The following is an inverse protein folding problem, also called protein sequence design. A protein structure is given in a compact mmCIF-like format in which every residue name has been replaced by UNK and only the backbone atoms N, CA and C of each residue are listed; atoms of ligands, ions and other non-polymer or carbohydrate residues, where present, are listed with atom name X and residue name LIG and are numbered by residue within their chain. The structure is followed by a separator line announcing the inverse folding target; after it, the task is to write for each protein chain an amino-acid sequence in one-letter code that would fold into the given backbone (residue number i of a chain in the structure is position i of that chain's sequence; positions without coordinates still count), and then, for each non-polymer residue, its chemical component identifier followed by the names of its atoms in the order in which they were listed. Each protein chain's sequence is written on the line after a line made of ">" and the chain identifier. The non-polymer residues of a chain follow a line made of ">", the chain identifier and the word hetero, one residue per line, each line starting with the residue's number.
data_IF_880010940944
#
_entry.id   IF_880010940944
#
_cell.length_a   1.000
_cell.length_b   1.000
_cell.length_c   1.000
_cell.angle_alpha   90.00
_cell.angle_beta   90.00
_cell.angle_gamma   90.00
#
_symmetry.space_group_name_H-M   'P 1'
#
loop_
_entity.id
_entity.type
_entity.pdbx_description
1 polymer ?
#
# COMPACT_ATOMS: atom_id res chain seq x y z
N UNK A 1 -0.93 -16.65 -4.75
CA UNK A 1 0.58 -16.80 -4.23
C UNK A 1 0.20 -15.69 -2.98
N UNK A 2 1.08 -15.44 -1.80
CA UNK A 2 0.62 -14.72 -0.78
C UNK A 2 2.08 -13.87 -0.56
N UNK A 3 1.97 -12.32 -0.10
CA UNK A 3 3.34 -12.07 -0.29
C UNK A 3 2.71 -11.01 1.62
N UNK A 4 4.09 -11.03 1.74
CA UNK A 4 3.64 -9.59 2.91
C UNK A 4 4.47 -9.04 3.17
N UNK A 5 4.25 -7.33 3.95
CA UNK A 5 5.37 -6.79 4.49
C UNK A 5 4.91 -6.01 5.32
N UNK A 6 5.77 -5.84 6.57
CA UNK A 6 5.33 -4.58 7.84
C UNK A 6 6.05 -3.11 7.10
N UNK A 7 5.01 -2.41 7.88
CA UNK A 7 5.46 -0.92 7.48
C UNK A 7 5.79 -0.48 8.82
N UNK A 8 6.80 0.74 8.87
CA UNK A 8 7.68 1.32 9.70
C UNK A 8 7.48 2.62 8.98
N UNK A 9 7.91 3.62 10.55
CA UNK A 9 8.76 5.15 9.80
C UNK A 9 9.95 4.86 8.76
N UNK A 10 10.44 3.83 10.09
CA UNK A 10 12.31 3.38 9.56
C UNK A 10 12.11 3.32 8.08
N UNK A 11 11.47 3.10 7.00
CA UNK A 11 11.38 2.21 5.56
C UNK A 11 10.97 3.49 5.25
N UNK A 12 10.63 4.39 5.54
CA UNK A 12 10.24 5.52 5.08
C UNK A 12 11.90 6.46 4.34
N UNK A 13 11.54 6.99 2.97
CA UNK A 13 12.70 7.74 2.40
C UNK A 13 12.29 9.57 2.52
N UNK A 14 13.22 10.15 3.57
CA UNK A 14 13.35 9.83 4.33
C UNK A 14 12.62 9.34 5.85
N UNK A 15 13.43 9.12 6.72
CA UNK A 15 12.57 8.06 7.78
C UNK A 15 12.16 8.99 8.35
N UNK A 16 10.94 8.34 9.09
CA UNK A 16 10.32 8.96 10.44
C UNK A 16 10.30 8.40 11.97
N UNK A 17 10.38 9.11 12.32
CA UNK A 17 10.39 9.16 13.79
C UNK A 17 8.74 8.88 14.22
N UNK A 18 7.93 7.70 14.13
CA UNK A 18 6.82 7.21 14.37
C UNK A 18 7.06 6.17 15.39
N UNK A 19 5.44 5.80 15.92
CA UNK A 19 5.45 4.68 16.33
C UNK A 19 4.22 3.67 15.86
N UNK A 20 4.01 4.32 14.64
CA UNK A 20 2.97 4.12 13.92
C UNK A 20 3.62 3.12 13.12
N UNK A 21 2.52 1.69 13.23
CA UNK A 21 3.12 0.36 11.73
C UNK A 21 1.72 0.20 11.34
N UNK A 22 2.60 -0.69 10.22
CA UNK A 22 1.19 -1.62 9.52
C UNK A 22 1.66 -3.02 8.82
N UNK A 23 0.63 -3.49 8.31
CA UNK A 23 0.58 -4.91 7.36
C UNK A 23 -0.08 -4.55 6.68
N UNK A 24 0.65 -5.32 5.27
CA UNK A 24 -0.15 -5.26 4.22
C UNK A 24 0.14 -7.12 4.13
N UNK A 25 -1.37 -7.90 3.54
CA UNK A 25 -1.15 -9.48 3.08
C UNK A 25 -1.86 -8.98 1.62
N UNK A 26 -1.06 -9.75 0.71
CA UNK A 26 -1.16 -9.42 -0.95
C UNK A 26 -1.12 -10.90 -1.67
N UNK A 27 -2.46 -11.36 -1.66
CA UNK A 27 -2.94 -12.82 -2.32
C UNK A 27 -2.79 -12.62 -3.85
N UNK A 28 -2.02 -12.93 -4.55
CA UNK A 28 -2.59 -13.34 -6.17
C UNK A 28 -3.42 -14.50 -6.01
N UNK A 29 -4.74 -14.42 -7.08
CA UNK A 29 -5.60 -15.28 -7.24
C UNK A 29 -4.76 -16.23 -8.39
N UNK A 30 -5.38 -17.77 -8.50
CA UNK A 30 -4.60 -18.88 -9.44
C UNK A 30 -4.23 -18.53 -10.93
N UNK A 31 -5.68 -17.48 -11.37
CA UNK A 31 -5.59 -16.78 -12.85
C UNK A 31 -4.60 -15.71 -13.28
N UNK A 32 -3.85 -15.02 -12.08
CA UNK A 32 -3.26 -13.90 -12.21
C UNK A 32 -4.25 -12.82 -12.58
N UNK A 33 -5.95 -12.45 -11.98
CA UNK A 33 -6.60 -11.50 -12.82
C UNK A 33 -6.93 -11.08 -11.71
N UNK A 34 -6.88 -11.21 -10.79
CA UNK A 34 -7.36 -10.56 -9.52
C UNK A 34 -5.84 -10.59 -8.47
N UNK A 35 -5.85 -9.58 -7.38
CA UNK A 35 -4.85 -9.68 -6.48
C UNK A 35 -5.93 -8.74 -5.26
N UNK A 36 -6.33 -9.72 -4.74
CA UNK A 36 -6.96 -9.37 -3.11
C UNK A 36 -5.89 -9.16 -2.15
N UNK A 37 -6.12 -7.52 -1.72
CA UNK A 37 -5.40 -7.15 -0.70
C UNK A 37 -5.66 -6.99 1.22
N UNK A 38 -5.14 -6.81 1.79
CA UNK A 38 -5.43 -6.22 3.09
C UNK A 38 -4.79 -5.77 3.87
N UNK A 39 -4.32 -4.41 4.13
CA UNK A 39 -3.89 -3.37 4.97
C UNK A 39 -4.19 -3.33 6.68
N UNK A 40 -3.47 -3.38 7.16
CA UNK A 40 -3.74 -3.48 8.36
C UNK A 40 -2.66 -2.09 9.18
N UNK A 41 -2.99 -1.66 9.97
CA UNK A 41 -2.31 -0.22 10.65
C UNK A 41 -2.86 -0.57 12.43
N UNK A 42 -1.46 0.18 13.18
CA UNK A 42 -1.50 0.50 14.28
C UNK A 42 -0.83 1.48 14.57
N UNK A 43 -1.30 2.61 15.98
CA UNK A 43 -0.93 3.71 16.44
C UNK A 43 -0.87 5.00 15.55
N UNK A 44 -1.44 4.97 14.67
CA UNK A 44 -1.75 5.97 13.73
C UNK A 44 -2.14 7.11 14.30
N UNK A 45 -1.50 8.30 14.64
CA UNK A 45 -2.16 9.61 15.68
C UNK A 45 -3.14 10.47 15.11
N UNK A 46 -3.12 11.00 13.80
CA UNK A 46 -3.48 11.72 12.97
C UNK A 46 -4.19 11.17 11.57
N UNK A 47 -4.75 11.73 11.04
CA UNK A 47 -5.83 11.65 10.10
C UNK A 47 -5.33 11.09 8.85
N UNK A 48 -5.83 9.45 8.49
CA UNK A 48 -4.96 8.99 7.36
C UNK A 48 -5.43 9.76 6.16
N UNK A 49 -4.63 10.16 5.53
CA UNK A 49 -4.82 11.13 3.59
C UNK A 49 -4.92 10.41 2.48
N UNK A 50 -4.03 9.05 2.68
CA UNK A 50 -4.57 8.17 1.71
C UNK A 50 -3.12 6.90 1.95
N UNK A 51 -3.48 5.65 1.02
CA UNK A 51 -2.58 4.32 0.77
C UNK A 51 -2.61 3.97 -0.26
N UNK A 52 -1.57 3.85 -1.07
CA UNK A 52 -0.35 3.45 -2.39
C UNK A 52 -0.11 2.34 -1.89
N UNK A 53 -0.23 1.41 -3.47
CA UNK A 53 1.17 0.95 -3.82
C UNK A 53 1.67 1.78 -4.78
N UNK A 54 3.57 1.85 -4.90
CA UNK A 54 4.04 2.11 -5.81
C UNK A 54 5.32 1.38 -6.28
N UNK A 55 5.52 1.73 -7.27
CA UNK A 55 6.43 1.07 -8.36
C UNK A 55 8.26 1.61 -8.15
N UNK A 56 8.62 0.66 -7.14
CA UNK A 56 10.62 1.53 -7.38
C UNK A 56 10.75 0.28 -6.31
N UNK A 57 12.38 0.11 -6.47
CA UNK A 57 12.89 -0.94 -5.53
C UNK A 57 12.99 -0.03 -4.04
N UNK A 58 13.56 -0.92 -2.87
CA UNK A 58 13.60 -0.43 -1.86
C UNK A 58 14.66 0.81 -1.85
N UNK A 59 13.96 1.84 -0.50
CA UNK A 59 15.07 2.71 -0.49
C UNK A 59 14.75 4.11 -1.73
N UNK A 60 13.45 3.76 -2.71
CA UNK A 60 13.51 5.01 -3.32
C UNK A 60 12.43 5.49 -3.98
N UNK A 61 12.25 6.52 -3.83
CA UNK A 61 10.85 6.99 -4.29
C UNK A 61 10.36 7.06 -5.16
N UNK A 62 8.81 6.80 -5.89
CA UNK A 62 8.54 6.27 -6.97
C UNK A 62 6.88 6.76 -6.78
N UNK A 63 6.36 6.54 -8.19
CA UNK A 63 5.18 7.04 -8.19
C UNK A 63 4.45 6.10 -8.03
N UNK A 64 3.14 6.56 -7.74
CA UNK A 64 1.71 5.60 -7.43
C UNK A 64 0.97 4.79 -8.57
N UNK A 65 1.28 3.55 -8.20
CA UNK A 65 0.36 2.43 -9.72
C UNK A 65 -0.97 2.05 -8.73
N UNK A 66 -1.65 1.95 -7.68
CA UNK A 66 -2.79 1.74 -6.99
C UNK A 66 -3.11 2.88 -6.00
N UNK A 67 -3.86 3.09 -5.82
CA UNK A 67 -4.71 3.45 -4.59
C UNK A 67 -5.55 2.37 -3.56
N UNK A 68 -5.06 2.76 -2.67
CA UNK A 68 -5.98 1.28 -1.87
C UNK A 68 -7.12 2.00 -1.27
N UNK A 69 -7.49 3.35 -0.97
CA UNK A 69 -8.51 3.90 -0.27
C UNK A 69 -9.53 3.52 -1.11
N UNK A 70 -9.39 4.10 -2.47
CA UNK A 70 -10.32 4.05 -3.42
C UNK A 70 -10.79 2.94 -4.18
N UNK A 71 -10.43 1.55 -3.61
CA UNK A 71 -10.61 -0.02 -3.70
C UNK A 71 -11.01 -0.68 -2.84
N UNK A 72 -11.08 -0.16 -1.38
CA UNK A 72 -11.91 -0.96 -0.19
C UNK A 72 -13.41 -1.46 -0.31
N UNK A 73 -13.03 -2.41 -0.18
CA UNK A 73 -14.56 -2.78 0.15
C UNK A 73 -15.59 -2.57 0.88
N UNK A 74 -15.37 -2.12 2.27
CA UNK A 74 -15.77 -0.87 3.03
C UNK A 74 -14.87 0.21 3.45
N UNK A 75 -15.94 1.38 3.76
CA UNK A 75 -15.48 2.60 3.52
C UNK A 75 -13.82 2.76 5.06
N UNK A 76 -12.96 3.25 4.28
CA UNK A 76 -11.60 3.49 5.08
C UNK A 76 -11.71 3.80 6.62
N UNK A 77 -11.50 3.81 7.36
CA UNK A 77 -11.40 4.44 8.66
C UNK A 77 -10.52 5.46 9.08
N UNK A 78 -10.13 6.85 8.10
CA UNK A 78 -9.35 7.51 8.31
C UNK A 78 -8.97 8.44 9.43
N UNK A 79 -10.31 8.57 9.83
CA UNK A 79 -10.25 9.14 11.46
C UNK A 79 -9.68 8.77 12.49
N UNK A 80 -8.29 9.83 12.94
CA UNK A 80 -7.41 9.75 14.01
C UNK A 80 -8.20 9.15 15.38
N UNK A 81 -8.13 8.18 16.63
CA UNK A 81 -6.46 7.31 15.95
C UNK A 81 -7.09 6.02 15.37
N UNK A 82 -6.49 5.74 14.71
CA UNK A 82 -6.76 4.30 13.21
C UNK A 82 -5.57 3.49 14.34
N UNK A 83 -6.42 2.19 14.45
CA UNK A 83 -5.96 0.90 14.75
C UNK A 83 -6.90 -0.42 13.86
N UNK A 84 -6.17 -1.01 13.29
CA UNK A 84 -7.19 -2.04 12.89
C UNK A 84 -7.08 -2.41 11.47
N UNK A 85 -8.09 -2.97 10.56
CA UNK A 85 -8.06 -3.08 9.20
C UNK A 85 -8.42 -1.29 8.61
N UNK A 86 -7.40 -0.81 7.84
CA UNK A 86 -7.61 0.38 7.28
C UNK A 86 -8.37 0.25 5.53
N UNK A 87 -7.97 -1.05 4.85
CA UNK A 87 -8.59 -1.15 4.08
C UNK A 87 -8.13 -2.55 3.68
N UNK A 88 -9.43 -2.96 2.65
CA UNK A 88 -9.14 -5.02 1.99
C UNK A 88 -9.86 -4.49 0.81
N UNK A 89 -9.38 -5.14 -0.32
CA UNK A 89 -10.32 -4.95 -1.57
C UNK A 89 -9.37 -6.07 -2.29
N UNK A 90 -10.19 -5.31 -3.36
CA UNK A 90 -9.40 -6.20 -4.64
C UNK A 90 -9.01 -5.41 -5.90
N UNK A 91 -8.16 -6.11 -6.52
CA UNK A 91 -7.15 -4.74 -7.58
C UNK A 91 -6.94 -5.85 -8.99
N UNK A 92 -7.97 -5.43 -9.77
CA UNK A 92 -7.99 -5.78 -11.13
C UNK A 92 -6.79 -4.59 -11.90
N UNK A 93 -6.77 -4.98 -13.42
CA UNK A 93 -6.43 -4.16 -14.10
C UNK A 93 -6.79 -2.66 -14.08
N UNK A 94 -7.83 -2.49 -13.91
CA UNK A 94 -9.07 -1.12 -14.19
C UNK A 94 -8.76 -0.49 -12.90
N UNK A 95 -8.01 -0.93 -11.44
CA UNK A 95 -7.65 -0.24 -10.71
C UNK A 95 -5.97 0.53 -10.90
N UNK A 96 -5.55 -0.29 -11.48
CA UNK A 96 -3.73 0.37 -12.31
C UNK A 96 -4.06 1.92 -12.90
N UNK A 97 -3.28 2.84 -11.88
CA UNK A 97 -2.42 4.64 -12.57
C UNK A 97 -1.49 4.67 -12.86
N UNK A 98 -0.83 5.84 -13.09
CA UNK A 98 0.52 6.27 -13.04
C UNK A 98 1.23 5.68 -14.40
N UNK A 99 2.17 4.93 -14.02
CA UNK A 99 3.37 4.08 -15.07
C UNK A 99 2.53 2.60 -15.78
N UNK A 100 1.51 2.02 -14.67
CA UNK A 100 0.80 0.91 -14.96
C UNK A 100 -0.62 1.18 -15.41
N UNK A 101 -1.11 2.64 -16.00
CA UNK A 101 -2.38 2.86 -16.45
C UNK A 101 -2.75 1.94 -17.58
N UNK A 102 -3.68 1.13 -17.77
CA UNK A 102 -4.33 0.53 -19.19
C UNK A 102 -3.22 -0.94 -19.41
N UNK A 103 -2.18 -1.18 -18.57
CA UNK A 103 -1.70 -2.03 -18.29
C UNK A 103 -2.25 -3.10 -18.12
N UNK A 104 -1.74 -4.65 -18.46
CA UNK A 104 -2.53 -5.95 -17.98
C UNK A 104 -1.97 -6.47 -16.32
N UNK A 105 -2.59 -6.80 -15.60
CA UNK A 105 -2.48 -6.80 -14.19
C UNK A 105 -1.07 -8.05 -13.75
N UNK A 106 -0.76 -8.67 -15.07
CA UNK A 106 0.63 -9.18 -14.84
C UNK A 106 1.64 -8.63 -15.02
N UNK A 107 1.51 -6.66 -15.15
CA UNK A 107 2.72 -6.00 -14.95
C UNK A 107 3.11 -6.10 -13.73
N UNK A 108 1.71 -5.40 -12.73
CA UNK A 108 2.15 -5.39 -11.44
C UNK A 108 2.00 -6.63 -10.87
N UNK A 109 1.84 -7.36 -11.13
CA UNK A 109 2.14 -8.90 -10.09
C UNK A 109 4.05 -9.65 -10.54
N UNK A 110 4.10 -8.71 -11.62
CA UNK A 110 5.73 -9.22 -11.97
C UNK A 110 6.17 -7.86 -10.92
N UNK A 111 6.16 -7.16 -11.30
CA UNK A 111 6.46 -6.39 -10.47
C UNK A 111 6.63 -6.56 -8.69
N UNK A 112 5.47 -7.00 -8.27
CA UNK A 112 6.10 -7.75 -6.74
C UNK A 112 6.49 -8.78 -6.77
N UNK A 113 6.40 -9.71 -7.58
CA UNK A 113 7.20 -10.76 -7.72
C UNK A 113 9.34 -10.78 -7.81
N UNK A 114 8.75 -9.49 -8.42
CA UNK A 114 10.54 -8.96 -8.39
C UNK A 114 11.12 -8.26 -7.00
N UNK A 115 10.04 -7.86 -6.19
CA UNK A 115 10.57 -6.88 -5.08
C UNK A 115 10.41 -5.18 -5.44
N UNK A 116 9.33 -5.28 -6.43
CA UNK A 116 9.76 -3.75 -6.69
C UNK A 116 8.46 -2.61 -6.62
N UNK A 117 7.78 -2.91 -5.71
CA UNK A 117 6.61 -2.60 -5.09
C UNK A 117 6.72 -2.00 -3.71
N UNK A 118 6.61 -0.83 -3.40
CA UNK A 118 5.94 -0.55 -2.08
C UNK A 118 4.59 -0.19 -1.05
N UNK A 119 4.27 -0.27 -0.04
CA UNK A 119 2.78 -0.27 0.10
C UNK A 119 3.55 1.49 1.10
N UNK A 120 3.04 2.01 1.11
CA UNK A 120 3.21 3.29 2.13
C UNK A 120 1.30 3.66 2.65
N UNK A 121 1.33 4.75 4.10
CA UNK A 121 0.16 5.12 4.37
C UNK A 121 0.64 6.42 4.46
N UNK A 122 -0.16 7.75 4.29
CA UNK A 122 0.26 8.63 4.66
C UNK A 122 -0.77 9.24 5.53
N UNK A 123 -0.25 10.37 6.26
CA UNK A 123 -1.52 11.11 7.21
C UNK A 123 -0.99 12.48 6.96
N UNK A 124 -2.00 13.51 7.96
CA UNK A 124 -1.82 15.19 7.90
C UNK A 124 -0.34 15.59 8.44
N UNK A 125 -0.27 14.63 9.20
CA UNK A 125 1.35 15.25 10.02
C UNK A 125 2.53 14.42 9.13
N UNK A 126 2.40 13.43 8.31
CA UNK A 126 2.83 12.74 7.26
C UNK A 126 2.69 12.85 6.02
N UNK A 127 2.25 13.72 5.30
CA UNK A 127 2.02 13.81 3.88
C UNK A 127 2.92 13.28 2.98
N UNK A 128 3.98 13.04 3.17
CA UNK A 128 4.64 12.33 1.74
C UNK A 128 4.77 10.58 2.53
N UNK A 129 4.13 10.56 3.61
CA UNK A 129 3.83 9.13 3.87
C UNK A 129 4.84 9.21 5.44
N UNK A 130 3.92 8.85 6.24
CA UNK A 130 4.06 8.12 7.73
C UNK A 130 4.81 6.68 7.99
N UNK A 131 4.40 5.57 7.49
CA UNK A 131 5.26 4.53 7.13
C UNK A 131 4.93 3.63 5.94
N UNK A 132 6.36 3.04 5.82
CA UNK A 132 6.31 1.88 4.08
C UNK A 132 6.71 0.66 4.40
N UNK A 133 6.16 0.18 3.64
CA UNK A 133 7.12 -1.25 3.52
C UNK A 133 6.89 -2.29 1.70
N UNK A 134 8.16 -2.53 2.23
CA UNK A 134 8.50 -3.04 0.20
C UNK A 134 7.51 -4.72 0.28
N UNK A 135 6.98 -5.11 -0.71
CA UNK A 135 6.73 -6.59 -1.28
C UNK A 135 7.68 -6.94 -2.01
#
# INVERSE_FOLDING_TARGET
>A
MVFTTHLSGDNEVPARDTNATGEVIVRISKDELSIHFKLIVANVQTNITGSHFHMGPAGVNAGVVVNLLNISDSPPNTSAPVNGVLAEGTITASNLSGALSGMPLSDLISAIKAGNIYVNVHTTTYPGGEIRGQL
#
